data_IF_477302236267
#
_entry.id   IF_477302236267
#
_cell.length_a   1.000
_cell.length_b   1.000
_cell.length_c   1.000
_cell.angle_alpha   90.00
_cell.angle_beta   90.00
_cell.angle_gamma   90.00
#
_symmetry.space_group_name_H-M   'P 1'
#
loop_
_entity.id
_entity.type
_entity.pdbx_description
1 polymer ?
#
# COMPACT_ATOMS: atom_id res chain seq x y z
N UNK A 1 12.49 -47.25 -35.41
CA UNK A 1 13.01 -47.18 -34.32
C UNK A 1 12.86 -45.42 -33.84
N UNK A 2 11.41 -45.31 -33.38
CA UNK A 2 10.34 -43.86 -33.14
C UNK A 2 10.71 -43.57 -31.97
N UNK A 3 11.57 -42.38 -31.58
CA UNK A 3 11.95 -41.98 -30.34
C UNK A 3 10.65 -41.33 -29.46
N UNK A 4 9.92 -41.20 -28.73
CA UNK A 4 8.84 -40.65 -27.98
C UNK A 4 9.55 -39.27 -27.44
N UNK A 5 8.86 -37.83 -28.29
CA UNK A 5 9.24 -37.20 -27.93
C UNK A 5 8.07 -36.62 -26.59
N UNK A 6 9.15 -36.64 -25.41
CA UNK A 6 8.81 -36.18 -24.29
C UNK A 6 8.11 -34.41 -24.97
N UNK A 7 7.06 -34.73 -24.32
CA UNK A 7 5.98 -33.12 -24.26
C UNK A 7 6.74 -32.59 -23.00
N UNK A 8 7.38 -31.76 -22.49
CA UNK A 8 8.24 -31.00 -21.66
C UNK A 8 6.99 -30.52 -21.10
N UNK A 9 5.42 -30.40 -19.93
CA UNK A 9 5.09 -29.80 -19.48
C UNK A 9 5.77 -28.31 -18.88
N UNK A 10 5.18 -27.47 -19.97
CA UNK A 10 5.34 -26.01 -19.17
C UNK A 10 4.80 -26.34 -17.19
N UNK A 11 5.45 -25.96 -16.64
CA UNK A 11 4.92 -25.57 -15.16
C UNK A 11 4.04 -24.65 -15.36
N UNK A 12 2.78 -24.63 -15.19
CA UNK A 12 1.64 -23.71 -14.83
C UNK A 12 2.30 -23.15 -13.94
N UNK A 13 2.99 -21.77 -13.81
CA UNK A 13 3.48 -20.57 -13.26
C UNK A 13 2.12 -20.18 -12.45
N UNK A 14 1.63 -20.78 -11.36
CA UNK A 14 0.32 -20.28 -10.58
C UNK A 14 0.97 -18.90 -9.85
N UNK A 15 0.55 -17.69 -10.62
CA UNK A 15 1.26 -16.30 -9.99
C UNK A 15 -0.01 -16.21 -9.13
N UNK A 16 0.45 -16.18 -7.79
CA UNK A 16 -0.34 -15.69 -6.46
C UNK A 16 -0.81 -14.65 -7.31
N UNK A 17 -2.56 -14.69 -6.63
CA UNK A 17 -3.25 -13.74 -6.98
C UNK A 17 -2.83 -12.77 -6.00
N UNK A 18 -1.70 -11.63 -6.05
CA UNK A 18 -1.08 -10.42 -5.63
C UNK A 18 -2.63 -9.97 -4.86
N UNK A 19 -3.35 -9.90 -4.16
CA UNK A 19 -4.84 -8.75 -3.61
C UNK A 19 -3.85 -7.35 -3.75
N UNK A 20 -4.16 -6.73 -4.60
CA UNK A 20 -3.81 -4.94 -4.65
C UNK A 20 -4.70 -4.46 -4.09
N UNK A 21 -4.48 -4.22 -2.58
CA UNK A 21 -4.65 -4.02 -1.29
C UNK A 21 -4.76 -2.09 -2.19
N UNK A 22 -5.10 -1.38 -1.32
CA UNK A 22 -5.53 0.07 -1.92
C UNK A 22 -4.66 1.00 -1.81
N UNK A 23 -4.06 1.48 -3.11
CA UNK A 23 -2.89 2.02 -3.67
C UNK A 23 -2.85 3.16 -2.67
N UNK A 24 -1.37 3.12 -2.12
CA UNK A 24 -1.15 4.32 -1.08
C UNK A 24 -1.36 5.73 -1.63
N UNK A 25 -1.66 6.30 -2.40
CA UNK A 25 -2.24 7.17 -3.09
C UNK A 25 -3.32 7.46 -3.06
N UNK A 26 -4.26 6.36 -2.85
CA UNK A 26 -5.66 6.34 -2.79
C UNK A 26 -5.89 6.46 -1.08
N UNK A 27 -5.06 5.55 -0.77
CA UNK A 27 -5.35 5.43 1.08
C UNK A 27 -4.74 6.95 1.54
N UNK A 28 -3.65 7.35 0.76
CA UNK A 28 -3.21 9.11 1.51
C UNK A 28 -4.02 9.89 1.21
N UNK A 29 -5.02 9.91 -0.04
CA UNK A 29 -6.27 11.19 -0.34
C UNK A 29 -7.42 10.92 0.86
N UNK A 30 -7.90 9.72 1.22
CA UNK A 30 -9.00 9.25 2.20
C UNK A 30 -8.19 9.45 3.49
N UNK A 31 -7.53 9.23 3.92
CA UNK A 31 -6.41 9.96 5.34
C UNK A 31 -6.95 11.27 5.16
N UNK A 32 -6.21 12.53 4.44
CA UNK A 32 -5.96 13.77 4.41
C UNK A 32 -7.19 14.30 4.39
N UNK A 33 -8.67 14.09 3.85
CA UNK A 33 -9.94 14.31 3.39
C UNK A 33 -10.64 14.00 4.86
N UNK A 34 -10.68 12.75 5.14
CA UNK A 34 -11.09 12.81 6.72
C UNK A 34 -10.64 13.45 7.72
N UNK A 35 -9.01 13.73 7.98
CA UNK A 35 -8.46 14.44 8.49
C UNK A 35 -9.72 15.64 9.05
N UNK A 36 -8.96 16.58 7.42
CA UNK A 36 -9.87 18.04 7.27
C UNK A 36 -11.05 17.92 7.47
N UNK A 37 -11.94 17.04 7.28
CA UNK A 37 -13.44 17.18 7.72
C UNK A 37 -13.67 16.66 9.13
N UNK A 38 -12.68 16.33 9.75
CA UNK A 38 -13.11 16.06 11.40
C UNK A 38 -12.41 17.18 11.99
N UNK A 39 -11.47 18.08 11.08
CA UNK A 39 -10.88 19.00 12.32
C UNK A 39 -12.24 20.27 11.70
N UNK A 40 -12.80 20.57 10.64
CA UNK A 40 -13.61 21.36 10.57
C UNK A 40 -14.81 21.33 11.31
N UNK A 41 -15.11 20.22 11.08
CA UNK A 41 -16.43 19.97 11.88
C UNK A 41 -16.30 20.08 13.49
N UNK A 42 -15.05 19.86 13.60
CA UNK A 42 -15.11 20.22 15.01
C UNK A 42 -14.89 21.58 15.49
N UNK A 43 -13.92 22.02 14.31
CA UNK A 43 -13.36 23.75 14.54
C UNK A 43 -15.33 24.46 14.92
N UNK A 44 -15.84 24.16 14.01
CA UNK A 44 -17.27 24.90 13.56
C UNK A 44 -18.51 24.57 15.10
N UNK A 45 -18.02 23.24 15.50
CA UNK A 45 -18.90 22.90 16.86
C UNK A 45 -18.64 23.88 18.43
N UNK A 46 -17.24 24.14 17.96
CA UNK A 46 -16.54 24.93 18.94
C UNK A 46 -16.97 26.13 19.20
N UNK A 47 -16.38 26.82 17.76
CA UNK A 47 -17.08 28.07 17.76
C UNK A 47 -18.68 28.58 18.15
N UNK A 48 -19.60 27.84 18.34
CA UNK A 48 -20.62 27.79 18.78
C UNK A 48 -21.77 28.48 17.95
N UNK A 49 -21.61 28.96 17.09
CA UNK A 49 -22.24 29.88 16.15
C UNK A 49 -23.24 29.05 15.38
N UNK A 50 -23.30 27.62 15.46
CA UNK A 50 -24.29 26.81 14.49
C UNK A 50 -25.50 26.68 14.96
N UNK A 51 -26.56 26.33 14.59
CA UNK A 51 -27.78 25.64 15.23
C UNK A 51 -27.62 24.48 15.84
N UNK A 52 -28.43 23.60 16.43
CA UNK A 52 -28.16 22.31 17.22
C UNK A 52 -28.63 21.53 16.22
N UNK A 53 -29.25 21.76 15.36
CA UNK A 53 -29.32 20.20 14.10
C UNK A 53 -28.45 20.50 13.60
N UNK A 54 -27.22 21.52 12.69
CA UNK A 54 -26.13 21.31 12.14
C UNK A 54 -25.08 21.01 13.16
N UNK A 55 -25.14 21.40 14.22
CA UNK A 55 -24.08 20.67 15.15
C UNK A 55 -24.14 18.94 15.25
N UNK A 56 -25.81 18.54 15.23
CA UNK A 56 -25.63 16.78 14.97
C UNK A 56 -25.07 16.18 13.55
N UNK A 57 -25.44 17.14 12.71
CA UNK A 57 -24.96 16.51 11.40
C UNK A 57 -23.53 17.02 10.94
N UNK A 58 -22.92 17.95 11.64
CA UNK A 58 -21.69 17.97 11.59
C UNK A 58 -20.83 16.37 12.13
N UNK A 59 -21.67 16.15 13.79
CA UNK A 59 -21.49 15.00 14.72
C UNK A 59 -21.18 13.78 13.97
N UNK A 60 -21.97 13.34 12.80
CA UNK A 60 -22.39 12.47 12.32
C UNK A 60 -21.11 12.23 10.87
N UNK A 61 -21.30 13.75 10.43
CA UNK A 61 -20.21 13.83 9.42
C UNK A 61 -18.46 13.34 10.02
N UNK A 62 -18.45 13.71 11.24
CA UNK A 62 -17.38 13.91 11.67
C UNK A 62 -16.96 12.45 12.16
N UNK A 63 -18.19 11.58 12.67
CA UNK A 63 -17.77 10.14 13.23
C UNK A 63 -17.74 9.61 11.86
N UNK A 64 -18.38 9.54 10.30
CA UNK A 64 -17.66 9.15 9.01
C UNK A 64 -16.47 9.13 9.11
N UNK A 65 -16.02 10.62 9.29
CA UNK A 65 -14.77 10.80 8.65
C UNK A 65 -13.32 9.92 9.74
N UNK A 66 -14.02 10.01 10.86
CA UNK A 66 -13.42 9.28 12.06
C UNK A 66 -12.93 7.94 11.34
N UNK A 67 -13.70 7.29 10.98
CA UNK A 67 -13.80 5.80 10.23
C UNK A 67 -13.40 5.45 9.02
N UNK A 68 -13.46 6.43 8.34
CA UNK A 68 -12.82 6.95 7.10
C UNK A 68 -11.26 7.24 7.12
N UNK A 69 -10.86 7.66 8.10
CA UNK A 69 -9.50 8.02 8.67
C UNK A 69 -8.65 6.47 9.11
N UNK A 70 -9.70 6.28 9.92
CA UNK A 70 -8.54 5.25 10.52
C UNK A 70 -8.46 3.67 9.01
N UNK A 71 -9.92 3.81 8.54
CA UNK A 71 -9.39 2.61 7.57
C UNK A 71 -8.19 3.25 6.51
N UNK A 72 -8.12 4.34 5.77
CA UNK A 72 -6.84 5.05 5.33
C UNK A 72 -6.07 5.30 6.26
N UNK A 73 -5.87 5.20 6.96
CA UNK A 73 -4.37 4.90 8.00
C UNK A 73 -4.14 3.60 8.41
N UNK A 74 -4.88 2.53 7.87
CA UNK A 74 -4.65 0.74 8.13
C UNK A 74 -3.82 0.57 7.01
N UNK A 75 -4.53 1.17 5.73
CA UNK A 75 -4.66 0.87 4.34
C UNK A 75 -3.22 1.58 3.90
N UNK A 76 -3.11 3.01 4.71
CA UNK A 76 -1.55 3.07 4.21
C UNK A 76 -0.37 2.59 4.79
N UNK A 77 -0.59 2.18 5.96
CA UNK A 77 0.18 1.36 7.03
C UNK A 77 0.80 -0.21 5.84
N UNK A 78 -0.26 -0.66 5.37
CA UNK A 78 -0.33 -2.49 4.62
C UNK A 78 0.75 -1.48 3.38
N UNK A 79 0.54 -1.15 2.89
CA UNK A 79 0.90 -0.10 1.65
C UNK A 79 2.59 0.05 1.45
N UNK A 80 2.56 0.84 2.93
CA UNK A 80 3.76 1.10 3.53
C UNK A 80 5.20 -0.43 3.82
N UNK A 81 4.14 -0.68 4.16
CA UNK A 81 5.01 -2.24 4.57
C UNK A 81 5.05 -2.93 3.26
N UNK A 82 4.52 -3.29 2.57
CA UNK A 82 4.66 -3.72 1.42
C UNK A 82 5.58 -3.17 0.47
N UNK A 83 5.72 -1.40 0.64
CA UNK A 83 6.54 -1.06 -0.43
C UNK A 83 8.31 -1.20 0.34
N UNK A 84 8.12 -1.25 2.01
CA UNK A 84 9.50 -2.04 2.50
C UNK A 84 9.91 -2.90 2.31
N UNK A 85 9.18 -4.22 2.08
CA UNK A 85 9.37 -5.32 1.82
C UNK A 85 10.09 -5.53 0.67
N UNK A 86 9.12 -4.97 -0.87
CA UNK A 86 9.31 -4.78 -2.10
C UNK A 86 11.21 -3.95 -1.99
N UNK A 87 11.52 -2.79 -1.24
CA UNK A 87 12.71 -2.08 -1.15
C UNK A 87 13.74 -3.10 -0.88
N UNK A 88 13.71 -4.06 0.33
CA UNK A 88 14.42 -4.68 1.28
C UNK A 88 14.82 -6.19 -0.32
N UNK A 89 13.57 -6.88 -1.22
CA UNK A 89 13.97 -7.69 -1.83
C UNK A 89 14.90 -7.11 -3.12
N UNK A 90 14.63 -6.15 -3.49
CA UNK A 90 15.44 -5.73 -4.36
C UNK A 90 16.77 -5.17 -3.85
N UNK A 91 17.05 -4.69 -3.26
CA UNK A 91 18.40 -4.74 -2.24
C UNK A 91 19.43 -5.98 -2.35
N UNK A 92 18.41 -7.30 -2.37
CA UNK A 92 18.78 -8.51 -2.22
C UNK A 92 19.39 -8.88 -3.34
N UNK A 93 18.45 -8.53 -4.29
CA UNK A 93 19.22 -8.43 -5.50
C UNK A 93 19.95 -7.78 -6.67
N UNK A 94 20.09 -6.92 -6.20
CA UNK A 94 21.35 -5.69 -6.58
C UNK A 94 22.52 -6.60 -5.66
N UNK A 95 22.63 -6.87 -4.70
CA UNK A 95 23.30 -7.68 -4.37
C UNK A 95 24.23 -9.11 -4.63
N UNK A 96 23.51 -9.74 -4.83
CA UNK A 96 23.64 -11.29 -6.01
C UNK A 96 24.15 -11.14 -7.37
N UNK A 97 23.49 -10.03 -7.96
CA UNK A 97 23.90 -9.19 -9.35
C UNK A 97 25.68 -8.68 -9.06
N UNK A 98 25.59 -7.85 -8.02
CA UNK A 98 27.09 -7.42 -7.85
C UNK A 98 28.12 -8.75 -7.45
N UNK A 99 27.29 -9.74 -6.48
CA UNK A 99 28.51 -10.94 -6.76
C UNK A 99 28.55 -11.45 -7.46
N UNK A 100 27.46 -11.47 -8.30
CA UNK A 100 27.92 -12.34 -9.55
C UNK A 100 28.65 -12.06 -10.51
N UNK A 101 28.33 -11.13 -10.68
CA UNK A 101 29.76 -9.44 -11.53
C UNK A 101 31.22 -9.62 -10.53
N UNK A 102 31.11 -10.00 -9.67
CA UNK A 102 32.84 -10.06 -9.10
C UNK A 102 33.12 -11.01 -9.25
N UNK A 103 32.60 -12.16 -9.49
CA UNK A 103 33.00 -13.84 -9.78
C UNK A 103 33.27 -13.95 -11.19
N UNK A 104 32.96 -13.19 -12.00
CA UNK A 104 32.97 -13.17 -13.79
C UNK A 104 34.74 -11.88 -14.21
N UNK A 105 34.74 -11.38 -12.81
CA UNK A 105 35.99 -10.59 -13.22
C UNK A 105 37.77 -11.54 -13.19
N UNK A 106 38.39 -11.47 -14.45
CA UNK A 106 39.36 -12.32 -14.28
C UNK A 106 40.43 -11.06 -13.13
N UNK A 107 41.13 -12.41 -12.24
CA UNK A 107 41.97 -12.27 -11.32
C UNK A 107 43.12 -11.45 -12.34
N UNK A 108 43.40 -9.66 -11.86
CA UNK A 108 45.00 -9.25 -12.48
C UNK A 108 45.74 -9.90 -11.84
N UNK A 109 46.32 -11.04 -12.74
CA UNK A 109 47.95 -11.31 -12.12
C UNK A 109 48.95 -10.17 -12.32
#
# INVERSE_FOLDING_TARGET
>A
MTEPSATVEQPHEIHPHVDHGMSIGKATVITIVSVILVYASTYEVIKGTLSTGMTRLLAVVSLLSLVAMVYGLIELALAVIATSTERRRRAREVTERRKGARARKPTPQ
#
